data_IF_633219344020
#
_entry.id   IF_633219344020
#
_cell.length_a   1.000
_cell.length_b   1.000
_cell.length_c   1.000
_cell.angle_alpha   90.00
_cell.angle_beta   90.00
_cell.angle_gamma   90.00
#
_symmetry.space_group_name_H-M   'P 1'
#
loop_
_entity.id
_entity.type
_entity.pdbx_description
1 polymer ?
#
# COMPACT_ATOMS: atom_id res chain seq x y z
N UNK A 1 59.42 -9.74 -20.21
CA UNK A 1 59.41 -10.21 -18.29
C UNK A 1 57.53 -9.46 -18.52
N UNK A 2 57.02 -10.47 -18.42
CA UNK A 2 55.73 -10.08 -18.44
C UNK A 2 54.91 -10.79 -17.19
N UNK A 3 54.02 -9.81 -16.07
CA UNK A 3 52.99 -10.31 -14.93
C UNK A 3 52.14 -11.05 -15.21
N UNK A 4 52.19 -12.08 -14.74
CA UNK A 4 50.47 -13.00 -14.97
C UNK A 4 49.31 -12.06 -14.16
N UNK A 5 48.37 -11.96 -15.12
CA UNK A 5 47.21 -11.09 -14.99
C UNK A 5 46.75 -12.61 -13.88
N UNK A 6 46.12 -12.00 -12.53
CA UNK A 6 45.25 -12.66 -12.05
C UNK A 6 43.89 -12.35 -12.04
N UNK A 7 43.26 -13.49 -12.62
CA UNK A 7 41.80 -13.97 -13.18
C UNK A 7 40.96 -14.10 -11.62
N UNK A 8 40.44 -12.90 -11.35
CA UNK A 8 39.74 -13.22 -9.96
C UNK A 8 38.47 -13.99 -10.48
N UNK A 9 38.09 -14.93 -9.35
CA UNK A 9 36.71 -15.33 -9.75
C UNK A 9 35.72 -14.49 -9.74
N UNK A 10 34.54 -15.12 -10.62
CA UNK A 10 33.26 -14.82 -10.88
C UNK A 10 32.88 -15.23 -9.54
N UNK A 11 32.13 -14.19 -8.45
CA UNK A 11 31.21 -14.57 -7.68
C UNK A 11 29.68 -15.21 -8.09
N UNK A 12 29.43 -16.04 -7.96
CA UNK A 12 28.58 -16.81 -8.27
C UNK A 12 27.50 -16.10 -7.30
N UNK A 13 26.59 -15.34 -8.18
CA UNK A 13 26.09 -15.15 -6.83
C UNK A 13 24.68 -15.91 -6.82
N UNK A 14 24.39 -16.49 -7.55
CA UNK A 14 23.48 -18.08 -6.81
C UNK A 14 23.67 -19.34 -5.79
N UNK A 15 25.07 -18.56 -5.26
CA UNK A 15 25.54 -19.65 -4.30
C UNK A 15 25.56 -19.05 -2.78
N UNK A 16 25.20 -17.78 -2.56
CA UNK A 16 25.00 -17.04 -1.60
C UNK A 16 23.59 -17.13 -0.90
N UNK A 17 22.60 -18.03 -1.19
CA UNK A 17 21.15 -18.36 -0.79
C UNK A 17 21.18 -19.73 -0.04
N UNK A 18 22.22 -20.57 0.31
CA UNK A 18 21.96 -22.03 0.71
C UNK A 18 22.55 -22.59 1.90
N UNK A 19 22.76 -21.43 2.88
CA UNK A 19 23.25 -21.31 3.63
C UNK A 19 22.44 -20.21 4.98
N UNK A 20 20.74 -21.22 4.76
CA UNK A 20 20.60 -20.94 6.70
C UNK A 20 19.86 -22.28 6.56
N UNK A 21 20.20 -23.37 6.64
CA UNK A 21 19.92 -24.39 7.60
C UNK A 21 19.20 -24.45 9.22
N UNK A 22 18.39 -24.96 8.97
CA UNK A 22 17.34 -25.59 10.02
C UNK A 22 17.45 -25.11 11.84
N UNK A 23 16.90 -24.60 12.30
CA UNK A 23 16.14 -24.70 13.53
C UNK A 23 15.01 -24.89 13.92
N UNK A 24 14.48 -26.08 14.14
CA UNK A 24 12.80 -26.05 14.67
C UNK A 24 12.61 -25.68 15.86
N UNK A 25 12.32 -23.98 16.17
CA UNK A 25 11.68 -23.11 17.18
C UNK A 25 10.09 -23.48 16.94
N UNK A 26 9.95 -24.48 18.29
CA UNK A 26 8.61 -24.36 18.69
C UNK A 26 7.12 -23.44 18.15
N UNK A 27 6.57 -23.80 17.47
CA UNK A 27 5.21 -22.55 17.14
C UNK A 27 4.51 -22.81 17.94
N UNK A 28 4.55 -21.40 18.56
CA UNK A 28 3.91 -21.12 20.19
C UNK A 28 2.82 -20.38 19.19
N UNK A 29 1.66 -21.13 19.21
CA UNK A 29 0.38 -20.86 18.38
C UNK A 29 -0.42 -20.10 19.80
N UNK A 30 0.36 -18.45 19.96
CA UNK A 30 -0.73 -17.65 20.62
C UNK A 30 -1.92 -16.88 19.29
N UNK A 31 -2.72 -17.75 19.47
CA UNK A 31 -3.86 -17.24 18.15
C UNK A 31 -4.64 -17.53 19.00
N UNK A 32 -4.88 -16.49 19.72
CA UNK A 32 -6.28 -16.16 20.61
C UNK A 32 -6.32 -14.50 20.98
N UNK A 33 -6.06 -14.10 19.73
CA UNK A 33 -6.74 -12.66 20.33
C UNK A 33 -7.93 -12.71 20.05
N UNK A 34 -8.67 -12.48 21.23
CA UNK A 34 -9.95 -11.97 21.78
C UNK A 34 -9.95 -10.96 20.97
N UNK A 35 -11.39 -10.67 20.87
CA UNK A 35 -11.88 -9.77 19.81
C UNK A 35 -11.84 -8.79 20.51
N UNK A 36 -10.95 -7.75 20.34
CA UNK A 36 -11.01 -6.25 20.84
C UNK A 36 -12.23 -5.90 20.22
N UNK A 37 -13.62 -4.70 20.79
CA UNK A 37 -14.01 -4.14 20.12
C UNK A 37 -13.34 -3.09 19.48
N UNK A 38 -11.77 -2.62 19.41
CA UNK A 38 -11.64 -1.63 19.07
C UNK A 38 -11.39 -2.13 16.74
N UNK A 39 -11.73 -1.08 16.44
CA UNK A 39 -11.82 -0.87 14.85
C UNK A 39 -10.04 -1.47 14.50
N UNK A 40 -10.46 -2.43 13.68
CA UNK A 40 -8.45 -2.66 12.61
C UNK A 40 -7.73 -1.70 12.29
N UNK A 41 -6.55 -1.80 13.07
CA UNK A 41 -6.06 -0.12 12.73
C UNK A 41 -5.20 -0.22 11.30
N UNK A 42 -5.82 -1.49 10.20
CA UNK A 42 -5.82 -1.11 8.73
C UNK A 42 -7.02 -0.17 8.22
N UNK A 43 -8.00 -0.07 8.93
CA UNK A 43 -9.14 0.59 8.91
C UNK A 43 -8.92 1.88 8.38
N UNK A 44 -8.45 2.73 8.79
CA UNK A 44 -8.95 4.82 8.47
C UNK A 44 -7.49 4.24 7.60
N UNK A 45 -6.02 3.85 6.71
CA UNK A 45 -5.87 3.40 5.69
C UNK A 45 -6.65 3.22 4.67
N UNK A 46 -7.55 2.41 4.69
CA UNK A 46 -8.23 1.96 3.60
C UNK A 46 -9.45 2.53 3.45
N UNK A 47 -10.11 3.25 4.39
CA UNK A 47 -10.68 4.13 4.20
C UNK A 47 -10.25 5.49 3.45
N UNK A 48 -8.85 6.22 3.66
CA UNK A 48 -8.31 7.15 2.76
C UNK A 48 -7.54 6.39 1.51
N UNK A 49 -7.75 5.62 1.41
CA UNK A 49 -7.29 4.93 -0.13
C UNK A 49 -8.58 4.91 -0.85
N UNK A 50 -9.77 4.76 -0.23
CA UNK A 50 -11.22 5.16 -1.11
C UNK A 50 -11.46 6.26 -1.30
N UNK A 51 -11.22 7.20 -0.08
CA UNK A 51 -11.34 8.55 -0.26
C UNK A 51 -10.63 9.25 -1.75
N UNK A 52 -9.28 9.38 -1.66
CA UNK A 52 -8.44 9.53 -2.72
C UNK A 52 -8.79 8.57 -4.59
N UNK A 53 -9.04 7.80 -4.53
CA UNK A 53 -9.60 6.99 -5.36
C UNK A 53 -10.67 8.05 -5.73
N UNK A 54 -11.83 8.33 -4.68
CA UNK A 54 -12.86 9.23 -5.42
C UNK A 54 -12.31 10.62 -5.48
N UNK A 55 -11.49 11.01 -4.62
CA UNK A 55 -11.10 12.48 -5.18
C UNK A 55 -10.67 12.51 -6.73
N UNK A 56 -9.70 11.60 -7.22
CA UNK A 56 -8.93 11.23 -8.53
C UNK A 56 -9.84 11.21 -9.56
N UNK A 57 -10.91 10.01 -9.15
CA UNK A 57 -11.98 9.99 -10.04
C UNK A 57 -12.51 11.91 -10.53
N UNK A 58 -12.77 12.27 -9.66
CA UNK A 58 -13.39 13.83 -9.18
C UNK A 58 -12.80 14.27 -10.08
N UNK A 59 -11.04 14.39 -10.30
CA UNK A 59 -10.59 15.56 -10.70
C UNK A 59 -10.57 14.75 -11.93
N UNK A 60 -10.47 13.21 -12.50
CA UNK A 60 -10.27 13.00 -13.86
C UNK A 60 -11.92 13.60 -14.71
N UNK A 61 -12.65 13.71 -14.15
CA UNK A 61 -13.89 13.81 -14.65
C UNK A 61 -13.92 15.65 -15.13
N UNK A 62 -13.38 16.22 -13.77
CA UNK A 62 -13.43 17.52 -14.51
C UNK A 62 -12.08 18.39 -15.26
N UNK A 63 -10.77 17.16 -15.08
CA UNK A 63 -9.98 18.34 -15.74
C UNK A 63 -9.36 17.51 -16.65
N UNK A 64 -9.67 17.56 -18.45
CA UNK A 64 -9.72 16.71 -19.55
C UNK A 64 -7.96 16.45 -19.62
N UNK A 65 -6.96 17.53 -19.54
CA UNK A 65 -5.49 17.53 -19.79
C UNK A 65 -4.79 16.60 -18.46
N UNK A 66 -5.58 16.06 -17.54
CA UNK A 66 -4.71 15.43 -16.27
C UNK A 66 -5.71 14.20 -15.86
N UNK A 67 -6.37 14.14 -17.63
CA UNK A 67 -7.05 12.93 -17.26
C UNK A 67 -7.33 11.58 -17.17
N UNK A 68 -6.23 11.36 -17.96
CA UNK A 68 -5.20 9.76 -17.64
C UNK A 68 -5.09 9.30 -16.43
N UNK A 69 -3.79 10.39 -16.15
CA UNK A 69 -2.98 10.54 -14.87
C UNK A 69 -4.37 10.34 -13.39
N UNK A 70 -4.89 11.04 -13.60
CA UNK A 70 -5.84 10.98 -12.52
C UNK A 70 -6.55 9.58 -12.35
N UNK A 71 -6.74 8.85 -13.23
CA UNK A 71 -7.46 7.80 -13.61
C UNK A 71 -6.71 6.44 -12.83
N UNK A 72 -5.52 6.50 -13.46
CA UNK A 72 -4.25 5.51 -13.15
C UNK A 72 -4.18 5.56 -11.54
N UNK A 73 -4.12 7.06 -10.78
CA UNK A 73 -4.14 7.21 -9.44
C UNK A 73 -5.25 6.49 -9.03
N UNK A 74 -6.31 6.65 -9.40
CA UNK A 74 -7.45 6.16 -9.10
C UNK A 74 -7.63 5.15 -8.69
N UNK A 75 -7.38 4.12 -10.01
CA UNK A 75 -7.06 3.07 -10.05
C UNK A 75 -6.44 2.15 -8.82
N UNK A 76 -4.86 2.69 -8.89
CA UNK A 76 -4.04 1.99 -8.14
C UNK A 76 -4.88 2.48 -6.42
N UNK A 77 -5.25 3.51 -6.26
CA UNK A 77 -5.75 3.56 -4.78
C UNK A 77 -6.72 2.60 -4.72
N UNK A 78 -7.73 2.31 -5.44
CA UNK A 78 -9.02 1.43 -5.81
C UNK A 78 -8.66 0.36 -5.48
N UNK A 79 -7.22 0.07 -6.21
CA UNK A 79 -6.34 -1.68 -6.07
C UNK A 79 -6.03 -1.90 -4.19
N UNK A 80 -5.36 -0.42 -3.54
CA UNK A 80 -4.79 -0.81 -2.54
C UNK A 80 -6.18 -0.72 -1.11
N UNK A 81 -7.14 0.51 -1.61
CA UNK A 81 -8.27 -0.02 -0.27
C UNK A 81 -8.59 -1.49 -0.58
N UNK A 82 -9.23 -2.22 -1.47
CA UNK A 82 -9.57 -3.64 -2.10
C UNK A 82 -8.38 -4.40 -1.18
N UNK A 83 -7.57 -4.07 -0.98
CA UNK A 83 -6.45 -5.02 -0.70
C UNK A 83 -6.24 -5.17 1.33
N UNK A 84 -6.60 -3.75 1.33
CA UNK A 84 -6.64 -3.45 3.08
C UNK A 84 -7.98 -4.24 3.44
N UNK A 85 -9.12 -3.85 2.49
CA UNK A 85 -10.17 -4.48 3.52
C UNK A 85 -10.35 -6.09 2.94
N UNK A 86 -9.73 -6.62 2.16
CA UNK A 86 -9.86 -8.16 2.17
C UNK A 86 -8.83 -8.45 3.11
N UNK A 87 -7.72 -7.50 3.64
CA UNK A 87 -7.16 -7.87 5.25
C UNK A 87 -7.90 -8.55 6.25
N UNK A 88 -8.55 -6.80 6.73
CA UNK A 88 -9.50 -6.23 6.97
C UNK A 88 -10.46 -7.43 7.43
N UNK A 89 -11.11 -7.76 6.18
CA UNK A 89 -12.49 -8.68 6.64
C UNK A 89 -11.85 -10.04 7.07
N UNK A 90 -10.56 -10.78 6.17
CA UNK A 90 -9.76 -11.91 6.81
C UNK A 90 -9.75 -12.37 8.04
N UNK A 91 -9.56 -11.58 8.81
CA UNK A 91 -9.16 -11.36 10.20
C UNK A 91 -11.01 -11.44 11.10
N UNK A 92 -11.26 -10.20 10.85
CA UNK A 92 -12.54 -9.97 11.40
C UNK A 92 -13.64 -11.12 11.26
N UNK A 93 -13.32 -12.09 10.37
CA UNK A 93 -14.28 -14.15 10.35
C UNK A 93 -16.09 -13.08 10.43
N UNK A 94 -16.24 -12.27 9.26
CA UNK A 94 -17.37 -12.18 9.17
C UNK A 94 -18.28 -12.97 8.05
N UNK A 95 -19.77 -12.57 8.16
CA UNK A 95 -20.26 -13.24 6.99
C UNK A 95 -20.69 -12.57 6.07
N UNK A 96 -20.59 -13.20 4.72
CA UNK A 96 -20.15 -12.64 3.46
C UNK A 96 -21.20 -11.98 3.40
N UNK A 97 -22.42 -12.07 3.92
CA UNK A 97 -23.90 -10.92 3.82
C UNK A 97 -22.94 -9.78 4.33
N UNK A 98 -22.68 -9.44 5.17
CA UNK A 98 -22.33 -8.18 5.92
C UNK A 98 -21.82 -7.05 4.42
N UNK A 99 -22.08 -6.22 5.59
CA UNK A 99 -21.92 -4.58 4.53
C UNK A 99 -20.13 -4.86 4.45
N UNK A 100 -19.11 -4.27 3.72
CA UNK A 100 -17.84 -4.01 3.51
C UNK A 100 -17.46 -3.35 4.72
N UNK A 101 -16.38 -4.17 5.14
CA UNK A 101 -15.74 -3.11 6.56
C UNK A 101 -15.32 -1.55 6.44
N UNK A 102 -14.99 -1.69 5.44
CA UNK A 102 -14.35 -0.06 4.56
C UNK A 102 -15.85 0.60 4.04
N UNK A 103 -15.97 1.61 4.70
CA UNK A 103 -17.32 2.25 4.52
C UNK A 103 -17.07 2.86 3.10
N UNK A 104 -17.51 2.91 2.31
CA UNK A 104 -17.12 3.89 0.98
C UNK A 104 -17.52 5.42 1.17
N UNK A 105 -16.61 6.33 0.34
CA UNK A 105 -16.15 7.90 0.87
C UNK A 105 -17.63 8.28 0.36
N UNK A 106 -17.61 9.35 1.06
CA UNK A 106 -18.58 10.39 0.44
C UNK A 106 -18.11 11.13 -1.00
N UNK A 107 -19.15 11.40 -1.89
CA UNK A 107 -18.98 12.34 -2.90
C UNK A 107 -17.93 13.45 -2.49
N UNK A 108 -16.51 13.64 -3.58
CA UNK A 108 -16.03 14.42 -3.52
C UNK A 108 -16.01 14.75 -4.30
N UNK A 109 -15.64 16.26 -4.45
CA UNK A 109 -15.76 17.70 -5.46
C UNK A 109 -14.39 18.08 -5.30
N UNK A 110 -14.21 17.65 -7.02
CA UNK A 110 -12.77 18.30 -7.53
C UNK A 110 -12.30 19.61 -6.97
N UNK A 111 -11.19 20.02 -6.93
CA UNK A 111 -10.83 21.07 -6.97
C UNK A 111 -11.31 22.41 -8.30
N UNK A 112 -11.38 23.79 -8.12
CA UNK A 112 -11.85 24.34 -9.76
C UNK A 112 -11.07 24.23 -10.34
N UNK A 113 -9.52 25.11 -10.12
CA UNK A 113 -8.65 25.37 -11.41
C UNK A 113 -7.58 23.65 -10.90
N UNK A 114 -6.88 23.89 -12.27
CA UNK A 114 -5.92 22.39 -12.49
C UNK A 114 -4.82 22.40 -11.68
N UNK A 115 -4.24 23.55 -11.30
CA UNK A 115 -2.96 23.80 -10.24
C UNK A 115 -3.54 23.40 -9.02
N UNK A 116 -5.04 23.62 -8.53
CA UNK A 116 -5.18 22.98 -7.08
C UNK A 116 -5.54 21.12 -7.15
N UNK A 117 -6.01 21.19 -8.32
CA UNK A 117 -6.39 19.69 -8.62
C UNK A 117 -4.87 18.86 -8.22
N UNK A 118 -3.76 19.36 -8.92
CA UNK A 118 -2.56 18.74 -9.05
C UNK A 118 -2.07 18.77 -7.61
N UNK A 119 -1.74 19.66 -7.03
CA UNK A 119 -1.82 19.49 -5.40
C UNK A 119 -2.35 18.67 -4.63
N UNK A 120 -3.94 18.76 -4.72
CA UNK A 120 -4.32 17.39 -4.15
C UNK A 120 -4.08 16.29 -4.24
N UNK A 121 -3.93 15.62 -5.77
CA UNK A 121 -3.19 14.68 -5.89
C UNK A 121 -2.01 13.94 -5.27
N UNK A 122 -1.14 14.81 -5.51
CA UNK A 122 0.03 15.30 -4.81
C UNK A 122 0.40 15.03 -3.02
N UNK A 123 -0.90 16.15 -2.37
CA UNK A 123 -1.01 15.79 -1.42
C UNK A 123 -1.61 14.02 -0.46
N UNK A 124 -2.58 13.74 -1.35
CA UNK A 124 -3.32 12.38 -1.04
C UNK A 124 -2.12 11.23 -1.32
N UNK A 125 -1.48 11.37 -2.26
CA UNK A 125 -0.29 10.45 -2.42
C UNK A 125 0.34 10.32 -1.53
N UNK A 126 0.88 12.04 -0.67
CA UNK A 126 1.86 11.73 -0.22
C UNK A 126 1.53 11.64 1.35
N UNK A 127 0.03 11.95 1.83
CA UNK A 127 -0.41 11.48 3.04
C UNK A 127 -1.04 10.28 3.11
N UNK A 128 -0.58 9.24 2.07
CA UNK A 128 -0.96 7.87 1.97
C UNK A 128 0.50 6.88 1.72
N UNK A 129 1.50 7.93 1.44
CA UNK A 129 2.56 6.95 1.83
C UNK A 129 2.73 7.50 2.99
N UNK A 130 2.77 8.28 3.69
CA UNK A 130 3.44 8.46 5.00
C UNK A 130 2.19 7.64 6.16
N UNK A 131 1.25 7.78 6.19
CA UNK A 131 0.35 7.55 6.96
C UNK A 131 0.67 5.47 6.96
N UNK A 132 0.83 4.73 5.71
CA UNK A 132 1.32 3.60 5.45
C UNK A 132 2.49 3.30 6.38
N UNK A 133 3.44 4.36 5.79
CA UNK A 133 4.87 3.95 6.30
C UNK A 133 5.22 4.15 8.16
N UNK A 134 4.33 4.74 8.28
CA UNK A 134 3.99 5.39 9.96
C UNK A 134 3.72 3.70 10.65
N UNK A 135 2.30 3.15 9.98
CA UNK A 135 2.01 1.84 10.61
C UNK A 135 2.60 0.47 10.59
N UNK A 136 3.78 1.20 9.83
CA UNK A 136 4.87 -0.67 9.24
C UNK A 136 5.15 -1.46 10.41
N UNK A 137 5.76 -0.22 11.55
CA UNK A 137 6.54 -0.52 12.77
C UNK A 137 5.45 -1.58 13.62
N UNK A 138 4.23 -1.22 13.49
CA UNK A 138 3.10 -1.44 14.24
C UNK A 138 2.62 -2.56 13.97
N UNK A 139 3.09 -3.68 13.00
CA UNK A 139 2.34 -4.76 12.16
C UNK A 139 3.57 -5.90 12.31
N UNK A 140 2.85 -7.16 11.85
CA UNK A 140 3.80 -8.64 11.15
C UNK A 140 3.41 -8.90 10.32
N UNK A 141 4.40 -10.12 9.54
CA UNK A 141 4.13 -10.85 8.67
C UNK A 141 3.31 -10.17 7.80
N UNK A 142 2.40 -10.43 6.93
CA UNK A 142 1.35 -10.13 6.27
C UNK A 142 1.09 -8.47 5.80
N UNK A 143 0.51 -8.14 6.79
CA UNK A 143 0.07 -7.07 7.23
C UNK A 143 1.15 -6.27 6.86
N UNK A 144 2.48 -6.31 7.57
CA UNK A 144 3.47 -5.40 7.37
C UNK A 144 3.95 -4.90 6.06
N UNK A 145 3.85 -6.53 4.67
CA UNK A 145 4.18 -6.41 3.46
C UNK A 145 3.52 -5.90 2.81
N UNK A 146 2.09 -6.03 2.86
CA UNK A 146 1.01 -4.83 2.68
C UNK A 146 1.14 -4.01 2.61
N UNK A 147 1.38 -3.25 3.94
CA UNK A 147 1.14 -2.02 3.97
C UNK A 147 2.20 -1.45 3.72
N UNK A 148 3.73 -1.87 3.82
CA UNK A 148 5.06 -1.67 3.16
C UNK A 148 4.60 -1.41 1.23
N UNK A 149 4.11 -2.12 0.84
CA UNK A 149 3.98 -2.01 -0.74
C UNK A 149 2.68 -1.20 -0.95
N UNK A 150 2.35 -0.72 0.19
CA UNK A 150 1.12 0.60 -0.33
C UNK A 150 1.99 1.93 -0.09
N UNK A 151 2.54 1.57 0.48
CA UNK A 151 3.81 2.76 0.95
C UNK A 151 4.60 3.23 0.01
N UNK A 152 5.20 1.96 -0.54
CA UNK A 152 6.05 2.36 -1.85
C UNK A 152 5.68 2.63 -3.00
N UNK A 153 4.07 2.08 -3.35
CA UNK A 153 3.35 2.71 -4.63
C UNK A 153 3.22 3.75 -4.33
N UNK A 154 2.80 4.48 -2.94
CA UNK A 154 2.33 5.75 -3.18
C UNK A 154 3.63 6.82 -3.30
N UNK A 155 4.29 6.26 -2.93
CA UNK A 155 6.00 7.36 -3.64
C UNK A 155 6.49 6.69 -4.88
N UNK A 156 6.05 5.39 -5.52
CA UNK A 156 6.12 6.25 -6.98
C UNK A 156 4.83 6.45 -7.65
N UNK A 157 4.00 6.76 -7.36
CA UNK A 157 2.77 7.60 -7.55
C UNK A 157 3.56 8.96 -7.48
N UNK A 158 4.14 9.73 -6.58
CA UNK A 158 4.61 10.86 -6.19
C UNK A 158 5.37 11.22 -7.27
N UNK A 159 6.43 10.48 -7.74
CA UNK A 159 7.21 10.37 -9.13
C UNK A 159 6.70 10.74 -10.48
N UNK A 160 5.60 9.99 -10.75
CA UNK A 160 4.44 10.23 -11.74
C UNK A 160 4.09 11.62 -11.96
N UNK A 161 3.63 12.02 -10.48
CA UNK A 161 2.78 13.74 -11.11
C UNK A 161 3.74 15.10 -10.91
N UNK A 162 4.79 14.61 -10.29
CA UNK A 162 5.97 15.46 -10.28
C UNK A 162 5.44 16.49 -9.32
#
# INVERSE_FOLDING_TARGET
MELPRASLPVIERRRALRLFAAAPAVAVLAACGTGSDEPDQLLPLATAAKADAALANAIARRHSGMSETARELAAARAAHASALQREIDRVASRDPEDPPSVPDPAPKKAPSSADAAADALRAAVREGQERAARLVPGLSGYRAGLVASVSASCACLQEVLG
#
